data_IF_960739338502
#
_entry.id   IF_960739338502
#
_cell.length_a   1.000
_cell.length_b   1.000
_cell.length_c   1.000
_cell.angle_alpha   90.00
_cell.angle_beta   90.00
_cell.angle_gamma   90.00
#
_symmetry.space_group_name_H-M   'P 1'
#
loop_
_entity.id
_entity.type
_entity.pdbx_description
1 polymer ?
#
# COMPACT_ATOMS: atom_id res chain seq x y z
N UNK A 1 7.87 1.12 -6.57
CA UNK A 1 6.37 2.03 -6.70
C UNK A 1 5.05 1.47 -7.61
N UNK A 2 5.36 0.44 -8.40
CA UNK A 2 4.54 0.37 -8.78
C UNK A 2 3.18 -0.56 -8.41
N UNK A 3 3.43 -1.21 -6.88
CA UNK A 3 2.63 -1.48 -6.42
C UNK A 3 1.53 -0.47 -5.61
N UNK A 4 2.47 0.57 -4.92
CA UNK A 4 1.51 1.54 -4.23
C UNK A 4 0.46 2.25 -5.42
N UNK A 5 1.35 2.80 -6.90
CA UNK A 5 0.17 3.36 -7.65
C UNK A 5 -0.79 2.42 -7.87
N UNK A 6 -0.70 1.21 -8.31
CA UNK A 6 -2.04 0.26 -8.39
C UNK A 6 -2.82 0.23 -7.32
N UNK A 7 -2.17 -0.03 -6.06
CA UNK A 7 -3.11 0.54 -5.06
C UNK A 7 -3.89 1.77 -5.06
N UNK A 8 -3.72 2.71 -5.09
CA UNK A 8 -4.24 4.06 -5.75
C UNK A 8 -5.08 3.94 -6.76
N UNK A 9 -4.88 3.64 -7.54
CA UNK A 9 -5.40 3.61 -8.85
C UNK A 9 -6.47 2.55 -9.44
N UNK A 10 -6.31 0.85 -8.67
CA UNK A 10 -7.23 0.31 -8.64
C UNK A 10 -8.29 -0.17 -7.89
N UNK A 11 -7.35 0.31 -6.65
CA UNK A 11 -8.32 0.18 -5.09
C UNK A 11 -8.79 0.84 -3.93
N UNK A 12 -7.90 2.29 -5.17
CA UNK A 12 -8.48 3.63 -4.45
C UNK A 12 -7.74 3.71 -2.85
N UNK A 13 -6.54 3.08 -2.39
CA UNK A 13 -5.99 3.18 -1.02
C UNK A 13 -5.08 3.79 -1.83
N UNK A 14 -4.52 5.48 -0.97
CA UNK A 14 -3.15 5.80 -0.97
C UNK A 14 -2.65 5.50 -0.13
N UNK A 15 -1.24 4.91 -0.19
CA UNK A 15 -0.06 4.79 0.67
C UNK A 15 1.47 5.33 0.30
N UNK A 16 2.21 5.48 1.30
CA UNK A 16 3.54 6.16 1.00
C UNK A 16 4.47 4.61 0.71
N UNK A 17 4.51 4.38 -0.69
CA UNK A 17 5.87 3.57 -1.00
C UNK A 17 6.86 3.74 -0.51
N UNK A 18 7.75 2.27 -0.33
CA UNK A 18 9.12 2.47 1.12
C UNK A 18 9.84 3.15 0.09
N UNK A 19 10.46 3.38 -0.92
CA UNK A 19 10.62 4.59 -1.73
C UNK A 19 10.92 6.15 -1.51
N UNK A 20 9.87 6.28 -0.91
CA UNK A 20 9.93 7.58 -0.69
C UNK A 20 10.49 7.67 0.97
N UNK A 21 11.29 6.70 1.68
CA UNK A 21 11.99 6.68 2.65
C UNK A 21 13.32 5.77 2.59
N UNK A 22 13.90 5.40 1.51
CA UNK A 22 14.95 4.61 1.44
C UNK A 22 16.14 5.36 0.72
N UNK A 23 17.34 5.07 1.57
CA UNK A 23 18.65 5.45 0.90
C UNK A 23 18.73 5.16 0.15
N UNK A 24 18.14 4.86 -1.09
CA UNK A 24 18.38 4.03 -2.23
C UNK A 24 18.54 2.51 -2.16
N UNK A 25 18.35 2.13 -0.90
CA UNK A 25 18.21 0.41 -0.91
C UNK A 25 17.04 0.08 -1.86
N UNK A 26 17.19 -1.04 -2.98
CA UNK A 26 15.58 -1.58 -3.66
C UNK A 26 15.05 -2.10 -2.76
N UNK A 27 15.23 -2.96 -1.64
CA UNK A 27 14.71 -3.98 -0.74
C UNK A 27 13.68 -3.31 -0.36
N UNK A 28 13.48 -1.77 -0.08
CA UNK A 28 12.61 -1.11 0.61
C UNK A 28 10.94 -1.19 -0.10
N UNK A 29 11.08 -1.46 -1.56
CA UNK A 29 10.02 -1.40 -2.27
C UNK A 29 9.18 -2.55 -2.05
N UNK A 30 9.57 -3.52 -0.82
CA UNK A 30 8.63 -4.45 -0.35
C UNK A 30 8.01 -3.99 0.99
N UNK A 31 7.99 -2.72 1.24
CA UNK A 31 6.83 -2.05 2.20
C UNK A 31 6.50 -0.81 2.24
N UNK A 32 5.51 -0.57 2.32
CA UNK A 32 4.46 0.46 2.42
C UNK A 32 4.18 1.03 3.78
N UNK A 33 3.50 2.49 3.85
CA UNK A 33 3.20 3.30 5.09
C UNK A 33 1.50 3.46 5.40
N UNK A 34 0.94 3.96 6.06
CA UNK A 34 -0.42 3.70 6.07
C UNK A 34 -0.10 5.20 6.99
N UNK A 35 -0.92 6.97 6.33
CA UNK A 35 -1.14 7.58 7.55
C UNK A 35 -2.95 7.34 8.38
N UNK A 36 -2.74 6.77 9.53
CA UNK A 36 -3.45 6.99 10.58
C UNK A 36 -4.36 8.02 10.97
N UNK A 37 -3.80 8.94 10.72
CA UNK A 37 -4.36 10.47 10.78
C UNK A 37 -5.37 10.52 9.80
N UNK A 38 -6.71 9.86 9.91
CA UNK A 38 -8.20 9.32 9.44
C UNK A 38 -9.19 9.35 10.17
N UNK A 39 -10.33 9.26 9.31
CA UNK A 39 -11.36 9.24 10.25
C UNK A 39 -11.68 7.42 10.38
N UNK A 40 -12.35 6.62 11.21
CA UNK A 40 -11.78 5.26 11.52
C UNK A 40 -12.97 4.66 10.36
N UNK A 41 -13.85 5.08 10.50
CA UNK A 41 -14.81 4.71 9.50
C UNK A 41 -13.99 4.46 7.85
N UNK A 42 -13.47 5.41 7.47
CA UNK A 42 -12.42 5.45 6.20
C UNK A 42 -11.30 5.08 6.24
N UNK A 43 -10.58 4.86 7.50
CA UNK A 43 -9.37 3.86 7.99
C UNK A 43 -9.59 2.29 7.62
N UNK A 44 -10.97 1.85 8.28
CA UNK A 44 -11.75 0.45 8.17
C UNK A 44 -12.01 -0.02 7.08
N UNK A 45 -12.22 0.99 5.82
CA UNK A 45 -12.88 0.68 4.07
C UNK A 45 -11.51 0.75 3.66
N UNK A 46 -10.46 1.53 4.35
CA UNK A 46 -9.32 1.30 3.11
C UNK A 46 -8.25 -0.23 3.54
N UNK A 47 -8.67 -0.09 4.77
CA UNK A 47 -8.10 -1.48 5.01
C UNK A 47 -8.41 -2.48 4.58
N UNK A 48 -9.70 -3.00 4.52
CA UNK A 48 -10.30 -3.85 3.59
C UNK A 48 -9.88 -4.03 1.92
N UNK A 49 -10.02 -2.70 1.71
CA UNK A 49 -9.39 -2.51 0.29
C UNK A 49 -8.50 -3.35 -0.08
N UNK A 50 -7.20 -2.78 1.14
CA UNK A 50 -5.94 -3.11 0.79
C UNK A 50 -6.03 -4.76 1.18
N UNK A 51 -6.77 -5.34 1.83
CA UNK A 51 -7.17 -6.67 2.23
C UNK A 51 -7.64 -7.97 0.69
N UNK A 52 -8.28 -7.14 0.37
CA UNK A 52 -8.26 -7.31 -1.63
C UNK A 52 -7.46 -7.33 -2.19
N UNK A 53 -7.03 -6.35 -2.18
CA UNK A 53 -6.06 -6.15 -3.67
C UNK A 53 -4.32 -6.90 -2.92
N UNK A 54 -4.12 -7.54 -1.86
CA UNK A 54 -3.18 -8.37 -2.01
C UNK A 54 -3.79 -9.72 -2.03
N UNK A 55 -5.00 -10.08 -2.19
CA UNK A 55 -4.82 -11.34 -2.60
C UNK A 55 -5.02 -11.80 -4.06
N UNK A 56 -5.16 -10.52 -4.53
CA UNK A 56 -4.85 -10.34 -6.16
C UNK A 56 -3.61 -10.72 -6.19
N UNK A 57 -2.62 -10.37 -5.50
CA UNK A 57 -1.21 -10.26 -5.55
C UNK A 57 -0.56 -11.69 -5.91
N UNK A 58 0.33 -12.36 -6.93
CA UNK A 58 0.58 -13.51 -7.10
C UNK A 58 1.96 -14.00 -5.80
N UNK A 59 1.63 -15.06 -5.26
CA UNK A 59 2.41 -15.79 -4.05
C UNK A 59 3.72 -15.89 -4.79
N UNK A 60 4.95 -14.96 -4.65
CA UNK A 60 6.31 -14.85 -4.62
C UNK A 60 6.43 -16.20 -3.80
N UNK A 61 7.09 -17.11 -4.29
CA UNK A 61 7.81 -18.53 -3.55
C UNK A 61 9.02 -17.91 -3.48
#
# INVERSE_FOLDING_TARGET
>A
LHFASDLALRHGVGVAPGSAFGLNDPRNEGFIRICFAQDAGRLSVALDRLGHALKDLPIRA
#
